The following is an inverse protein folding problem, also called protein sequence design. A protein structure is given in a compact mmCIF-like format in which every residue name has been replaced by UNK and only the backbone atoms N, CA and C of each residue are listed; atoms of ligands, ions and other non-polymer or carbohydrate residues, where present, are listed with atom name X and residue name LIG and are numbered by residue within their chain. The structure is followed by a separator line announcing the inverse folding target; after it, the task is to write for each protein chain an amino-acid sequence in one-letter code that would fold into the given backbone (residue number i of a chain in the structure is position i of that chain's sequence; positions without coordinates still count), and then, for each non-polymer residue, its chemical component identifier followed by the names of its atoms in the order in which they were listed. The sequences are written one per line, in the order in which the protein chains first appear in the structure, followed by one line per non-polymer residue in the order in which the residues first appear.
data_IF_348419439921
#
_entry.id   IF_348419439921
#
_cell.length_a   1.000
_cell.length_b   1.000
_cell.length_c   1.000
_cell.angle_alpha   90.00
_cell.angle_beta   90.00
_cell.angle_gamma   90.00
#
_symmetry.space_group_name_H-M   'P 1'
#
loop_
_entity.id
_entity.type
_entity.pdbx_description
1 polymer ?
#
# COMPACT_ATOMS: atom_id res chain seq x y z
N UNK A 1 12.17 -15.41 18.18
CA UNK A 1 12.00 -13.84 18.69
C UNK A 1 10.99 -13.34 17.58
N UNK A 2 10.31 -13.99 16.29
CA UNK A 2 9.72 -13.34 15.20
C UNK A 2 8.35 -12.85 15.69
N UNK A 3 7.59 -14.18 16.54
CA UNK A 3 5.73 -13.97 16.68
C UNK A 3 5.40 -13.10 17.92
N UNK A 4 6.51 -12.36 18.55
CA UNK A 4 6.28 -11.10 19.57
C UNK A 4 6.37 -10.47 19.22
N UNK A 5 6.85 -9.79 17.98
CA UNK A 5 7.16 -8.46 16.85
C UNK A 5 6.05 -8.33 16.12
N UNK A 6 5.98 -9.94 15.72
CA UNK A 6 4.66 -9.75 14.97
C UNK A 6 2.67 -9.47 15.60
N UNK A 7 2.93 -9.69 17.10
CA UNK A 7 1.84 -9.32 17.90
C UNK A 7 2.15 -7.89 18.22
N UNK A 8 3.36 -7.54 18.92
CA UNK A 8 3.06 -5.38 18.80
C UNK A 8 2.74 -5.22 17.30
N UNK A 9 3.14 -5.52 16.45
CA UNK A 9 2.88 -4.63 14.95
C UNK A 9 0.89 -4.69 15.01
N UNK A 10 0.76 -6.24 15.39
CA UNK A 10 -0.79 -5.98 15.01
C UNK A 10 -1.54 -4.96 16.26
N UNK A 11 -1.01 -5.14 17.28
CA UNK A 11 -1.91 -4.28 18.48
C UNK A 11 -1.54 -2.62 17.97
N UNK A 12 0.13 -2.68 17.44
CA UNK A 12 -0.28 -1.40 17.19
C UNK A 12 -1.00 -0.87 15.76
N UNK A 13 -0.57 -1.58 15.11
CA UNK A 13 -1.67 -1.48 13.77
C UNK A 13 -3.30 -1.15 14.36
N UNK A 14 -3.61 -2.44 15.01
CA UNK A 14 -4.94 -2.60 15.98
C UNK A 14 -5.78 -0.96 16.66
N UNK A 15 -4.22 -0.77 17.46
CA UNK A 15 -4.70 0.61 18.54
C UNK A 15 -4.72 1.73 17.39
N UNK A 16 -3.44 1.69 16.26
CA UNK A 16 -3.69 3.04 15.98
C UNK A 16 -5.04 3.11 14.99
N UNK A 17 -5.70 1.77 14.24
CA UNK A 17 -6.38 1.99 13.32
C UNK A 17 -8.16 2.64 14.43
N UNK A 18 -7.86 1.97 15.91
CA UNK A 18 -8.84 2.08 16.76
C UNK A 18 -8.83 3.15 17.02
N UNK A 19 -7.65 3.97 17.42
CA UNK A 19 -7.62 5.49 17.50
C UNK A 19 -8.44 6.38 16.58
N UNK A 20 -8.63 5.47 15.39
CA UNK A 20 -8.67 6.67 14.36
C UNK A 20 -10.20 7.29 14.04
N UNK A 21 -11.37 6.12 14.49
CA UNK A 21 -12.65 5.82 13.69
C UNK A 21 -13.54 7.04 14.57
N UNK A 22 -13.24 7.52 15.63
CA UNK A 22 -14.03 7.99 16.21
C UNK A 22 -13.90 9.91 16.91
N UNK A 23 -14.17 10.75 15.72
CA UNK A 23 -14.84 12.09 15.88
C UNK A 23 -15.31 12.53 15.22
N UNK A 24 -16.62 12.50 14.76
CA UNK A 24 -17.41 13.01 14.22
C UNK A 24 -18.87 14.12 15.04
N UNK A 25 -18.84 15.04 15.78
CA UNK A 25 -20.17 16.04 15.44
C UNK A 25 -20.20 16.61 14.31
N UNK A 26 -20.91 16.51 13.34
CA UNK A 26 -21.45 17.00 11.95
C UNK A 26 -21.89 18.13 12.20
N UNK A 27 -21.17 19.51 11.76
CA UNK A 27 -22.11 20.99 11.74
C UNK A 27 -23.26 20.56 10.98
N UNK A 28 -24.72 21.18 11.47
CA UNK A 28 -26.06 20.68 10.80
C UNK A 28 -26.19 21.06 9.41
N UNK A 29 -26.12 22.15 8.82
CA UNK A 29 -26.19 23.34 7.87
C UNK A 29 -25.44 22.08 6.38
N UNK A 30 -24.15 22.24 6.76
CA UNK A 30 -23.37 21.70 5.31
C UNK A 30 -23.71 20.07 4.99
N UNK A 31 -24.44 19.77 6.22
CA UNK A 31 -24.63 18.28 6.00
C UNK A 31 -26.29 17.92 5.03
N UNK A 32 -26.60 18.74 4.60
CA UNK A 32 -28.03 18.79 3.81
C UNK A 32 -27.64 18.91 2.14
N UNK A 33 -26.44 19.88 2.28
CA UNK A 33 -25.99 19.96 0.93
C UNK A 33 -25.25 19.02 -0.21
N UNK A 34 -24.20 18.49 1.01
CA UNK A 34 -23.31 17.07 0.87
C UNK A 34 -23.96 15.87 0.65
N UNK A 35 -25.34 16.08 0.89
CA UNK A 35 -26.12 14.51 0.29
C UNK A 35 -26.77 14.66 -0.69
N UNK A 36 -26.82 15.43 -1.40
CA UNK A 36 -27.16 16.12 -2.94
C UNK A 36 -25.86 15.21 -3.61
N UNK A 37 -24.44 14.84 -2.93
CA UNK A 37 -23.01 14.76 -3.39
C UNK A 37 -22.72 13.24 -3.25
N UNK A 38 -23.26 12.89 -1.95
CA UNK A 38 -22.73 11.68 -1.48
C UNK A 38 -23.64 11.11 -0.22
N UNK A 39 -24.13 10.09 -0.50
CA UNK A 39 -24.95 9.00 0.27
C UNK A 39 -24.05 8.26 0.97
N UNK A 40 -24.58 8.49 2.49
CA UNK A 40 -23.69 7.54 3.41
C UNK A 40 -24.75 6.54 3.44
N UNK A 41 -23.72 4.88 3.88
CA UNK A 41 -24.74 3.70 4.11
C UNK A 41 -23.67 3.32 5.12
N UNK A 42 -23.35 4.11 6.09
CA UNK A 42 -22.78 3.68 7.50
C UNK A 42 -23.79 2.41 8.20
N UNK A 43 -24.76 2.46 7.99
CA UNK A 43 -25.68 1.41 8.35
C UNK A 43 -25.49 0.28 8.15
N UNK A 44 -24.76 0.02 6.89
CA UNK A 44 -24.73 -1.16 6.44
C UNK A 44 -22.90 -2.02 6.80
N UNK A 45 -23.30 -3.55 6.29
CA UNK A 45 -21.99 -3.94 6.67
C UNK A 45 -21.98 -4.49 4.87
N UNK A 46 -21.10 -4.26 4.27
CA UNK A 46 -20.44 -4.77 3.08
C UNK A 46 -19.28 -6.02 2.99
N UNK A 47 -19.94 -6.98 2.78
CA UNK A 47 -19.03 -8.18 2.55
C UNK A 47 -18.37 -8.10 1.13
N UNK A 48 -17.51 -8.75 0.35
CA UNK A 48 -17.18 -8.96 -0.67
C UNK A 48 -15.60 -9.63 -0.88
N UNK A 49 -15.80 -9.83 -2.28
CA UNK A 49 -14.53 -10.49 -2.80
C UNK A 49 -14.00 -10.31 -4.01
N UNK A 50 -12.71 -10.72 -3.91
CA UNK A 50 -11.81 -9.36 -4.85
C UNK A 50 -11.21 -10.74 -5.14
N UNK A 51 -10.59 -10.34 -6.39
CA UNK A 51 -9.34 -10.91 -7.05
C UNK A 51 -8.34 -9.72 -7.64
N UNK A 52 -7.14 -10.21 -8.26
CA UNK A 52 -6.15 -9.04 -8.13
C UNK A 52 -5.17 -9.39 -8.71
N UNK A 53 -4.78 -9.06 -9.94
CA UNK A 53 -3.41 -9.01 -10.12
C UNK A 53 -2.35 -8.35 -10.20
N UNK A 54 -1.44 -8.64 -9.32
CA UNK A 54 -0.52 -7.92 -8.38
C UNK A 54 1.01 -8.18 -9.08
N UNK A 55 1.61 -7.19 -9.57
CA UNK A 55 2.88 -7.09 -10.66
C UNK A 55 3.96 -6.32 -9.19
N UNK A 56 4.90 -7.71 -9.09
CA UNK A 56 6.03 -7.16 -8.17
C UNK A 56 7.41 -7.18 -8.76
N UNK A 57 8.10 -6.02 -9.76
CA UNK A 57 9.52 -7.02 -10.19
C UNK A 57 11.03 -5.35 -9.29
N UNK A 58 11.71 -6.39 -9.40
CA UNK A 58 12.47 -6.19 -8.24
C UNK A 58 13.97 -5.78 -8.99
N UNK A 59 13.93 -4.94 -9.39
CA UNK A 59 15.65 -4.31 -10.42
C UNK A 59 16.70 -4.24 -9.33
N UNK A 60 17.80 -4.57 -9.73
CA UNK A 60 19.10 -4.91 -8.89
C UNK A 60 20.05 -3.84 -9.93
N UNK A 61 20.86 -2.59 -10.04
CA UNK A 61 21.84 -2.19 -11.08
C UNK A 61 22.78 -2.42 -10.31
N UNK A 62 23.78 -2.81 -10.56
CA UNK A 62 25.00 -2.63 -9.93
C UNK A 62 26.19 -1.97 -10.86
N UNK A 63 25.74 -1.72 -12.18
CA UNK A 63 26.49 -0.88 -13.21
C UNK A 63 25.57 0.33 -13.08
N UNK A 64 25.40 1.14 -12.38
CA UNK A 64 24.12 2.47 -12.87
C UNK A 64 25.30 3.72 -13.25
N UNK A 65 24.52 4.59 -14.52
CA UNK A 65 24.94 5.15 -15.54
C UNK A 65 25.43 6.27 -14.29
N UNK A 66 26.79 6.92 -14.68
CA UNK A 66 27.39 7.76 -13.63
C UNK A 66 27.11 9.29 -13.71
N UNK A 67 25.91 9.50 -14.47
CA UNK A 67 24.73 10.51 -14.32
C UNK A 67 23.44 9.95 -14.38
N UNK A 68 22.37 10.55 -13.45
CA UNK A 68 20.93 9.84 -13.16
C UNK A 68 20.15 10.98 -13.83
N UNK A 69 20.48 11.84 -15.27
CA UNK A 69 19.73 12.84 -15.47
C UNK A 69 20.27 11.95 -17.08
N UNK A 70 20.84 11.08 -17.45
CA UNK A 70 20.95 10.71 -18.94
C UNK A 70 19.82 9.82 -18.95
N UNK A 71 19.10 10.56 -20.41
CA UNK A 71 17.73 9.57 -20.67
C UNK A 71 17.68 8.04 -20.99
N UNK A 72 18.59 8.25 -21.69
CA UNK A 72 18.87 6.59 -21.72
C UNK A 72 18.85 5.70 -20.56
N UNK A 73 19.39 6.25 -18.95
CA UNK A 73 19.37 5.32 -17.70
C UNK A 73 17.59 5.14 -17.50
N UNK A 74 16.70 6.34 -17.30
CA UNK A 74 15.20 5.79 -17.33
C UNK A 74 14.61 4.83 -18.08
N UNK A 75 14.57 4.93 -19.62
CA UNK A 75 14.19 4.27 -20.42
C UNK A 75 14.51 3.16 -20.94
N UNK A 76 16.05 2.54 -20.82
CA UNK A 76 16.27 1.24 -20.70
C UNK A 76 15.88 -0.19 -20.13
N UNK A 77 14.86 -0.45 -20.65
CA UNK A 77 14.69 -1.24 -19.69
C UNK A 77 15.27 -3.13 -19.81
N UNK A 78 16.31 -2.86 -20.56
CA UNK A 78 17.54 -4.05 -21.02
C UNK A 78 18.92 -3.40 -20.62
N UNK A 79 19.40 -3.23 -19.57
CA UNK A 79 20.88 -2.65 -19.32
C UNK A 79 21.37 -4.26 -19.47
N UNK A 80 22.59 -4.67 -19.94
CA UNK A 80 23.69 -6.11 -20.12
C UNK A 80 23.63 -6.60 -18.53
N UNK A 81 23.55 -6.00 -17.51
CA UNK A 81 24.14 -6.53 -16.37
C UNK A 81 23.05 -6.07 -15.31
N UNK A 82 21.92 -5.52 -15.36
CA UNK A 82 20.55 -5.59 -14.84
C UNK A 82 19.84 -6.80 -14.04
N UNK A 83 19.81 -7.77 -13.05
CA UNK A 83 19.37 -8.38 -12.56
C UNK A 83 17.77 -8.37 -11.89
N UNK A 84 16.69 -8.85 -12.66
CA UNK A 84 15.47 -8.72 -12.38
C UNK A 84 14.56 -9.66 -12.27
N UNK A 85 14.14 -9.40 -10.90
CA UNK A 85 13.09 -10.38 -9.98
C UNK A 85 11.70 -10.37 -10.32
N UNK A 86 11.20 -11.31 -10.78
CA UNK A 86 9.81 -11.15 -10.94
C UNK A 86 9.24 -12.38 -9.82
N UNK A 87 8.28 -12.48 -9.51
CA UNK A 87 7.76 -13.74 -8.61
C UNK A 87 6.68 -14.03 -9.52
N UNK A 88 6.66 -15.29 -9.80
CA UNK A 88 5.50 -16.29 -10.73
C UNK A 88 4.10 -16.42 -10.02
N UNK A 89 3.59 -15.40 -10.06
CA UNK A 89 2.10 -15.10 -9.62
C UNK A 89 1.08 -14.56 -10.43
N UNK A 90 -0.25 -15.13 -10.97
CA UNK A 90 -0.71 -14.69 -11.75
C UNK A 90 -1.80 -14.08 -11.16
N UNK A 91 -2.49 -14.46 -10.10
CA UNK A 91 -4.28 -13.96 -9.74
C UNK A 91 -3.73 -13.85 -7.93
N UNK A 92 -3.95 -13.08 -7.03
CA UNK A 92 -4.42 -12.67 -5.94
C UNK A 92 -6.33 -13.03 -5.56
N UNK A 93 -7.13 -13.91 -4.86
CA UNK A 93 -8.15 -14.12 -4.35
C UNK A 93 -7.94 -13.64 -2.87
N UNK A 94 -9.14 -12.50 -2.30
CA UNK A 94 -9.54 -11.81 -1.45
C UNK A 94 -10.68 -12.26 -1.13
N UNK A 95 -10.77 -11.86 0.00
CA UNK A 95 -12.10 -11.29 1.22
C UNK A 95 -11.83 -10.79 1.67
N UNK A 96 -12.82 -8.96 1.49
CA UNK A 96 -13.09 -8.02 2.39
C UNK A 96 -14.24 -7.84 3.01
N UNK A 97 -14.58 -6.94 4.65
CA UNK A 97 -15.31 -6.94 5.03
C UNK A 97 -15.23 -5.74 5.91
N UNK A 98 -16.50 -4.27 5.40
CA UNK A 98 -16.69 -3.41 5.84
C UNK A 98 -17.68 -2.73 6.58
N UNK A 99 -17.66 -2.20 7.72
CA UNK A 99 -18.51 -1.27 8.55
C UNK A 99 -18.22 0.26 8.82
N UNK A 100 -19.00 0.78 8.48
CA UNK A 100 -19.38 2.19 9.08
C UNK A 100 -17.54 2.68 8.21
N UNK A 101 -16.96 3.53 8.99
CA UNK A 101 -15.91 3.73 8.48
C UNK A 101 -14.65 2.93 8.33
N UNK A 102 -14.86 1.74 8.82
CA UNK A 102 -13.89 0.88 9.20
C UNK A 102 -13.98 -0.19 7.84
N UNK A 103 -12.32 -0.95 7.23
CA UNK A 103 -12.69 -1.80 6.33
C UNK A 103 -11.08 -3.10 6.75
N UNK A 104 -11.10 -4.50 6.43
CA UNK A 104 -10.26 -5.23 6.24
C UNK A 104 -10.47 -6.07 5.21
N UNK A 105 -9.06 -6.63 4.62
CA UNK A 105 -9.39 -7.07 2.94
C UNK A 105 -7.81 -7.73 3.68
N UNK A 106 -8.22 -9.19 3.12
CA UNK A 106 -7.05 -10.10 3.16
C UNK A 106 -7.08 -10.61 1.52
N UNK A 107 -5.94 -10.96 1.07
CA UNK A 107 -5.43 -12.01 -0.13
C UNK A 107 -4.58 -12.57 -0.16
N UNK A 108 -4.81 -13.73 -0.57
CA UNK A 108 -3.74 -14.53 -1.00
C UNK A 108 -3.49 -15.40 -2.73
N UNK A 109 -2.50 -16.05 -2.67
CA UNK A 109 -1.86 -16.19 -4.03
C UNK A 109 -2.99 -17.39 -4.02
N UNK A 110 -3.70 -17.47 -5.69
CA UNK A 110 -3.96 -18.54 -6.48
C UNK A 110 -3.12 -19.72 -6.57
N UNK A 111 -3.70 -21.27 -6.51
CA UNK A 111 -2.67 -21.91 -6.50
C UNK A 111 -2.39 -22.03 -8.29
N UNK A 112 -2.60 -20.92 -8.82
CA UNK A 112 -2.25 -20.86 -10.72
C UNK A 112 -1.32 -19.94 -10.36
N UNK A 113 -0.09 -20.27 -11.30
CA UNK A 113 1.12 -19.52 -11.53
C UNK A 113 0.67 -18.95 -12.82
N UNK A 114 1.76 -17.41 -13.32
CA UNK A 114 1.42 -17.53 -13.75
C UNK A 114 1.92 -17.79 -15.56
N UNK A 115 3.47 -18.41 -14.88
CA UNK A 115 4.16 -19.13 -15.62
C UNK A 115 4.35 -20.71 -15.31
N UNK A 116 5.10 -21.43 -16.44
CA UNK A 116 5.48 -22.73 -15.97
C UNK A 116 6.34 -23.12 -14.57
N UNK A 117 6.07 -23.41 -13.89
CA UNK A 117 6.59 -23.59 -12.68
C UNK A 117 7.75 -24.28 -12.35
N UNK A 118 8.33 -25.25 -13.21
CA UNK A 118 9.40 -25.74 -13.90
C UNK A 118 10.50 -24.90 -14.10
N UNK A 119 10.24 -23.90 -14.87
CA UNK A 119 10.82 -22.84 -15.55
C UNK A 119 10.83 -21.24 -14.94
N UNK A 120 9.93 -21.26 -13.72
CA UNK A 120 10.15 -20.04 -12.96
C UNK A 120 9.82 -20.27 -11.80
N UNK A 121 9.86 -21.38 -11.26
CA UNK A 121 9.69 -21.68 -10.08
C UNK A 121 8.31 -21.60 -9.42
N UNK A 122 8.08 -21.85 -8.09
CA UNK A 122 6.93 -20.97 -7.40
C UNK A 122 6.73 -19.68 -6.32
N UNK A 123 6.40 -19.13 -6.27
CA UNK A 123 5.75 -17.98 -5.62
C UNK A 123 4.75 -17.94 -4.81
N UNK A 124 4.95 -17.39 -3.51
CA UNK A 124 3.74 -17.12 -2.59
C UNK A 124 3.34 -15.36 -2.07
N UNK A 125 2.32 -15.36 -2.03
CA UNK A 125 2.01 -13.93 -1.97
C UNK A 125 1.06 -13.58 -0.85
N UNK A 126 0.82 -12.87 0.00
CA UNK A 126 -0.06 -12.55 1.22
C UNK A 126 0.03 -10.99 0.93
N UNK A 127 -1.53 -10.74 0.90
CA UNK A 127 -1.73 -9.40 1.49
C UNK A 127 -2.88 -9.05 2.20
N UNK A 128 -2.45 -7.83 3.10
CA UNK A 128 -3.85 -7.59 4.76
C UNK A 128 -4.05 -6.22 4.34
N UNK A 129 -4.74 -5.61 4.24
CA UNK A 129 -5.07 -4.25 4.14
C UNK A 129 -6.54 -3.72 5.33
N UNK A 130 -6.21 -2.85 6.28
CA UNK A 130 -6.93 -2.34 6.95
C UNK A 130 -6.98 -0.59 7.04
N UNK A 131 -8.33 -0.22 6.32
CA UNK A 131 -8.39 0.85 6.70
C UNK A 131 -9.84 1.85 6.76
N UNK A 132 -9.76 2.90 7.52
CA UNK A 132 -10.44 3.60 8.12
C UNK A 132 -10.61 5.64 7.96
N UNK A 133 -12.01 5.80 8.22
CA UNK A 133 -11.80 7.40 8.37
C UNK A 133 -11.89 7.88 9.36
N UNK A 134 -11.38 9.24 10.00
CA UNK A 134 -11.12 9.81 10.80
C UNK A 134 -11.14 11.26 10.81
N UNK A 135 -12.46 11.95 11.17
CA UNK A 135 -12.80 13.09 11.03
C UNK A 135 -12.41 13.26 9.13
N UNK A 136 -11.52 13.92 8.72
CA UNK A 136 -11.16 14.37 7.92
C UNK A 136 -10.31 13.60 6.99
N UNK A 137 -9.62 12.87 7.70
CA UNK A 137 -8.28 11.54 7.04
C UNK A 137 -8.60 10.79 7.07
N UNK A 138 -8.45 9.99 5.58
CA UNK A 138 -8.55 8.71 5.10
C UNK A 138 -7.25 8.69 5.38
N UNK A 139 -7.22 7.10 6.32
CA UNK A 139 -6.09 6.47 6.69
C UNK A 139 -5.94 4.96 6.22
N UNK A 140 -4.85 4.20 5.87
CA UNK A 140 -4.59 2.78 5.59
C UNK A 140 -3.30 2.23 5.83
N UNK A 141 -3.80 1.14 6.27
CA UNK A 141 -2.37 0.20 6.26
C UNK A 141 -2.17 -1.07 5.41
N UNK A 142 -1.15 -1.35 4.85
CA UNK A 142 -1.14 -2.30 4.15
C UNK A 142 0.20 -3.01 4.40
N UNK A 143 0.16 -4.41 4.24
CA UNK A 143 1.23 -5.47 4.43
C UNK A 143 1.35 -6.30 3.52
N UNK A 144 2.19 -6.79 2.88
CA UNK A 144 2.42 -7.09 1.68
C UNK A 144 3.91 -8.04 2.35
N UNK A 145 3.68 -9.31 1.75
CA UNK A 145 4.57 -10.75 1.83
C UNK A 145 4.51 -11.35 0.33
N UNK A 146 5.97 -11.35 -0.45
CA UNK A 146 6.36 -12.28 -1.48
C UNK A 146 7.30 -13.02 -0.98
N UNK A 147 7.06 -14.23 -1.51
CA UNK A 147 8.19 -15.13 -1.52
C UNK A 147 8.88 -16.41 -2.90
N UNK A 148 9.69 -16.55 -3.11
CA UNK A 148 10.21 -16.76 -4.32
C UNK A 148 10.02 -16.19 -5.34
N UNK A 149 10.94 -15.87 -5.93
CA UNK A 149 11.15 -15.41 -7.28
C UNK A 149 12.04 -15.80 -8.27
N UNK A 150 11.99 -15.23 -9.52
CA UNK A 150 12.76 -15.81 -10.94
C UNK A 150 13.10 -14.50 -11.40
N UNK A 151 14.75 -14.66 -11.59
CA UNK A 151 15.51 -13.82 -12.65
C UNK A 151 15.12 -13.95 -14.15
N UNK A 152 14.57 -12.93 -14.72
CA UNK A 152 14.69 -13.29 -16.10
C UNK A 152 15.69 -12.57 -17.03
N UNK A 153 16.45 -12.39 -16.05
CA UNK A 153 17.55 -11.10 -16.84
C UNK A 153 19.10 -12.25 -16.88
N UNK A 154 18.94 -13.69 -16.36
CA UNK A 154 20.39 -14.28 -16.45
C UNK A 154 20.93 -14.40 -17.89
N UNK A 155 19.96 -14.82 -18.71
CA UNK A 155 20.61 -15.34 -20.17
C UNK A 155 21.18 -14.06 -20.88
N UNK A 156 21.05 -12.76 -19.97
CA UNK A 156 21.50 -11.27 -20.61
C UNK A 156 23.22 -10.79 -20.36
N UNK A 157 23.70 -11.44 -18.85
CA UNK A 157 24.59 -11.35 -17.88
C UNK A 157 25.27 -13.08 -18.38
N UNK A 158 25.03 -14.12 -18.33
CA UNK A 158 25.61 -15.22 -18.12
C UNK A 158 25.43 -15.56 -19.88
N UNK A 159 26.44 -15.48 -20.85
CA UNK A 159 25.98 -15.68 -22.34
C UNK A 159 26.31 -17.22 -22.03
N UNK A 160 26.88 -18.08 -21.50
CA UNK A 160 26.71 -19.70 -21.17
C UNK A 160 25.22 -20.34 -20.45
N UNK A 161 24.44 -19.48 -20.35
CA UNK A 161 23.10 -19.94 -19.80
C UNK A 161 22.38 -20.53 -21.26
N UNK A 162 21.97 -21.74 -22.04
CA UNK A 162 21.70 -22.22 -22.53
C UNK A 162 20.43 -22.65 -22.78
N UNK A 163 19.85 -22.83 -20.98
CA UNK A 163 18.93 -23.94 -20.83
C UNK A 163 17.38 -22.96 -20.71
N UNK A 164 15.98 -23.34 -20.63
CA UNK A 164 14.88 -22.93 -20.96
C UNK A 164 14.35 -21.79 -19.20
N UNK A 165 14.81 -22.95 -18.61
CA UNK A 165 15.17 -22.72 -17.08
C UNK A 165 15.72 -21.50 -17.00
N UNK A 166 14.40 -20.53 -15.69
CA UNK A 166 15.59 -19.27 -15.12
C UNK A 166 16.25 -19.44 -14.04
N UNK A 167 16.96 -18.64 -13.44
CA UNK A 167 17.06 -18.52 -12.38
C UNK A 167 16.56 -18.52 -11.08
N UNK A 168 15.93 -19.68 -10.82
CA UNK A 168 14.93 -19.82 -9.54
C UNK A 168 15.41 -18.82 -8.51
N UNK A 169 15.14 -18.62 -7.32
CA UNK A 169 15.82 -17.64 -6.15
C UNK A 169 14.36 -17.72 -5.08
N UNK A 170 13.94 -19.07 -4.26
CA UNK A 170 13.19 -19.62 -3.60
C UNK A 170 13.79 -18.55 -2.13
N UNK A 171 14.73 -18.01 -1.89
CA UNK A 171 15.54 -17.84 -1.11
C UNK A 171 14.91 -16.08 -0.56
N UNK A 172 14.90 -15.69 -1.52
CA UNK A 172 13.82 -14.07 -1.41
C UNK A 172 13.28 -13.86 -1.19
N UNK A 173 13.30 -13.22 0.00
CA UNK A 173 11.78 -13.34 0.75
C UNK A 173 11.32 -11.19 0.79
N UNK A 174 10.35 -10.39 0.12
CA UNK A 174 9.81 -9.31 0.55
C UNK A 174 9.05 -9.08 1.33
N UNK A 175 9.26 -7.68 2.38
CA UNK A 175 7.59 -7.79 3.54
C UNK A 175 7.94 -6.11 3.09
N UNK A 176 6.38 -5.75 3.16
CA UNK A 176 6.17 -4.43 3.19
C UNK A 176 5.07 -3.76 3.81
N UNK A 177 5.69 -2.84 4.46
CA UNK A 177 4.38 -1.95 5.36
C UNK A 177 4.32 -0.64 5.16
N UNK A 178 3.33 -0.61 4.42
CA UNK A 178 2.44 0.79 4.17
C UNK A 178 1.64 1.57 4.71
N UNK A 179 1.84 2.41 5.75
CA UNK A 179 1.24 3.00 6.41
C UNK A 179 0.76 4.82 5.49
N UNK A 180 -0.85 4.83 5.31
CA UNK A 180 -0.93 6.15 4.44
C UNK A 180 -1.88 7.11 5.38
N UNK A 181 -1.76 8.15 5.18
CA UNK A 181 -2.73 9.59 5.87
C UNK A 181 -3.52 10.05 4.53
N UNK A 182 -4.28 10.25 4.20
CA UNK A 182 -4.88 11.54 3.29
C UNK A 182 -6.03 12.19 3.89
N UNK A 183 -5.93 13.50 3.10
CA UNK A 183 -6.74 14.49 3.34
C UNK A 183 -7.45 15.07 2.41
N UNK A 184 -8.25 15.34 1.60
CA UNK A 184 -8.93 15.75 1.10
C UNK A 184 -9.74 16.89 1.34
N UNK A 185 -9.44 18.29 0.41
CA UNK A 185 -10.01 19.78 0.13
C UNK A 185 -11.42 19.85 0.00
N UNK A 186 -12.18 19.35 -0.60
CA UNK A 186 -13.49 19.44 -1.18
C UNK A 186 -14.16 18.20 -0.91
N UNK A 187 -15.12 18.32 0.11
CA UNK A 187 -16.20 17.14 0.36
C UNK A 187 -17.16 16.64 -0.24
N UNK A 188 -17.25 17.22 -1.45
CA UNK A 188 -18.25 16.83 -2.49
C UNK A 188 -17.86 15.72 -3.14
N UNK A 189 -16.53 15.35 -3.04
CA UNK A 189 -15.76 14.32 -3.48
C UNK A 189 -15.63 13.14 -2.39
N UNK A 190 -16.21 11.86 -2.51
CA UNK A 190 -16.09 10.71 -1.45
C UNK A 190 -14.95 9.90 -1.69
N UNK A 191 -13.67 10.01 -1.34
CA UNK A 191 -12.48 8.74 -1.64
C UNK A 191 -13.43 7.21 -0.76
N UNK A 192 -14.24 7.76 0.16
CA UNK A 192 -15.22 6.03 0.53
C UNK A 192 -16.03 5.43 -0.72
N UNK A 193 -16.58 6.43 -1.39
CA UNK A 193 -17.79 5.96 -2.68
C UNK A 193 -16.69 5.24 -3.33
N UNK A 194 -15.87 5.98 -4.47
CA UNK A 194 -14.51 5.68 -5.61
C UNK A 194 -13.37 4.57 -5.29
N UNK A 195 -12.94 4.70 -4.41
CA UNK A 195 -11.83 3.73 -3.52
C UNK A 195 -12.38 2.71 -2.92
N UNK A 196 -13.20 2.88 -1.72
CA UNK A 196 -13.42 2.39 -0.88
C UNK A 196 -14.71 1.09 -0.81
N UNK A 197 -16.29 1.98 -1.46
CA UNK A 197 -17.58 1.15 -1.70
C UNK A 197 -17.70 1.42 -0.10
N UNK A 198 -17.89 2.69 0.57
CA UNK A 198 -18.56 2.27 1.69
C UNK A 198 -19.26 3.86 1.87
N UNK A 199 -19.57 4.24 0.65
CA UNK A 199 -20.08 5.69 0.33
C UNK A 199 -20.89 5.25 -1.10
N UNK A 200 -21.65 5.85 -1.88
CA UNK A 200 -22.12 6.19 -2.92
C UNK A 200 -22.09 7.32 -3.48
N UNK A 201 -21.40 7.76 -4.48
CA UNK A 201 -21.06 9.43 -5.32
C UNK A 201 -22.31 9.43 -5.88
N UNK A 202 -22.76 10.52 -5.64
CA UNK A 202 -24.39 10.58 -6.60
C UNK A 202 -23.53 11.84 -7.73
N UNK A 203 -23.11 12.28 -7.74
CA UNK A 203 -22.63 13.72 -8.82
C UNK A 203 -21.22 13.82 -8.82
N UNK A 204 -20.84 14.24 -10.22
CA UNK A 204 -19.14 14.02 -10.20
C UNK A 204 -18.86 15.14 -9.18
N UNK A 205 -17.40 15.32 -8.91
CA UNK A 205 -16.97 16.24 -8.06
C UNK A 205 -15.47 16.02 -8.09
N UNK A 206 -14.47 16.88 -7.93
CA UNK A 206 -13.61 17.10 -7.99
C UNK A 206 -12.56 17.84 -6.51
N UNK A 207 -11.27 17.28 -6.57
CA UNK A 207 -10.71 17.93 -5.11
C UNK A 207 -9.75 17.66 -5.33
N UNK A 208 -8.51 18.51 -4.08
CA UNK A 208 -7.13 18.24 -4.33
C UNK A 208 -7.22 17.53 -3.08
N UNK A 209 -5.93 17.66 -2.98
CA UNK A 209 -5.66 16.48 -1.88
C UNK A 209 -4.46 16.27 -1.13
N UNK A 210 -3.82 16.28 -0.28
CA UNK A 210 -2.57 15.85 0.69
C UNK A 210 -2.19 14.39 1.41
N UNK A 211 -1.28 13.59 0.93
CA UNK A 211 -0.83 12.48 1.31
C UNK A 211 0.43 12.18 2.43
N UNK A 212 0.21 11.56 3.47
CA UNK A 212 1.51 11.62 3.98
C UNK A 212 1.82 9.94 4.09
N UNK A 213 2.73 9.17 3.37
CA UNK A 213 2.63 8.15 3.47
C UNK A 213 4.18 7.59 4.08
N UNK A 214 4.67 6.46 5.00
CA UNK A 214 5.38 5.73 5.47
C UNK A 214 5.50 4.69 5.14
N UNK A 215 6.30 4.39 4.37
CA UNK A 215 6.51 2.47 3.79
C UNK A 215 8.11 1.99 4.61
N UNK A 216 8.20 0.68 5.37
CA UNK A 216 8.96 -0.23 5.32
C UNK A 216 8.91 -0.75 4.27
N UNK A 217 10.08 -1.22 3.20
CA UNK A 217 10.32 -2.49 2.54
C UNK A 217 11.80 -3.17 3.06
N UNK A 218 11.45 -4.33 3.45
CA UNK A 218 12.56 -5.49 3.76
C UNK A 218 12.86 -6.94 2.84
N UNK A 219 14.09 -6.64 2.22
CA UNK A 219 14.27 -7.76 1.16
C UNK A 219 15.30 -8.68 1.65
N UNK A 220 15.44 -9.53 1.89
CA UNK A 220 16.03 -10.87 2.26
C UNK A 220 16.40 -11.43 1.82
N UNK A 221 17.47 -12.57 1.84
CA UNK A 221 18.04 -13.88 0.53
C UNK A 221 19.12 -14.49 1.46
N UNK A 222 19.14 -15.60 1.04
CA UNK A 222 20.17 -16.05 1.37
C UNK A 222 21.15 -16.12 0.84
N UNK A 223 21.28 -15.98 -0.33
CA UNK A 223 22.46 -15.75 -1.10
C UNK A 223 22.37 -14.02 -1.80
N UNK A 224 23.52 -13.82 -2.08
CA UNK A 224 23.34 -12.15 -2.26
C UNK A 224 22.48 -11.88 -3.90
N UNK A 225 21.62 -10.92 -3.77
CA UNK A 225 20.93 -10.46 -4.27
C UNK A 225 20.97 -10.26 -6.45
N UNK A 226 22.55 -9.96 -6.29
CA UNK A 226 23.38 -9.72 -7.63
C UNK A 226 24.66 -11.46 -7.52
N UNK A 227 24.18 -11.94 -8.22
CA UNK A 227 24.61 -13.37 -9.02
C UNK A 227 26.23 -12.98 -9.76
N UNK A 228 26.82 -13.94 -8.86
CA UNK A 228 28.54 -13.58 -9.33
C UNK A 228 28.69 -12.85 -10.66
N UNK A 229 28.31 -13.60 -11.92
CA UNK A 229 28.43 -13.10 -13.14
C UNK A 229 28.27 -11.39 -13.66
N UNK A 230 26.95 -11.12 -12.90
CA UNK A 230 26.32 -10.34 -13.06
C UNK A 230 26.53 -9.10 -11.86
N UNK A 231 27.65 -9.37 -11.04
CA UNK A 231 28.65 -8.30 -10.10
C UNK A 231 30.10 -7.77 -10.85
N UNK A 232 29.67 -6.21 -10.87
CA UNK A 232 30.29 -4.90 -10.66
C UNK A 232 31.53 -5.62 -9.66
N UNK A 233 32.96 -5.97 -10.03
CA UNK A 233 34.12 -6.22 -9.46
C UNK A 233 34.93 -5.04 -8.48
N UNK A 234 33.90 -3.46 -8.89
CA UNK A 234 34.80 -2.51 -8.08
C UNK A 234 33.28 -2.01 -7.41
N UNK A 235 32.53 -2.83 -7.31
CA UNK A 235 31.21 -2.65 -6.18
C UNK A 235 31.29 -3.16 -5.10
N UNK A 236 31.51 -3.05 -3.77
CA UNK A 236 31.12 -3.56 -2.70
C UNK A 236 29.73 -4.20 -2.43
N UNK A 237 28.67 -3.71 -3.42
CA UNK A 237 27.09 -3.79 -2.98
C UNK A 237 26.35 -5.49 -3.93
N UNK A 238 27.55 -5.61 -4.22
CA UNK A 238 27.76 -7.39 -5.37
C UNK A 238 27.52 -8.25 -4.56
N UNK A 239 27.52 -8.08 -2.75
CA UNK A 239 27.85 -9.44 -1.91
C UNK A 239 26.18 -9.25 -1.06
N UNK A 240 25.69 -8.05 -1.50
CA UNK A 240 23.94 -7.22 -0.73
C UNK A 240 23.26 -8.71 -0.63
N UNK A 241 23.26 -9.14 0.59
CA UNK A 241 21.74 -10.30 1.19
C UNK A 241 20.58 -9.70 2.04
N UNK A 242 20.69 -8.71 2.31
CA UNK A 242 19.70 -7.41 2.64
C UNK A 242 19.46 -6.22 2.69
N UNK A 243 18.71 -5.35 2.03
CA UNK A 243 18.18 -4.24 2.16
C UNK A 243 16.87 -4.22 2.96
N UNK A 244 16.99 -2.78 3.75
CA UNK A 244 15.46 -2.63 3.98
C UNK A 244 15.45 -1.17 3.98
N UNK A 245 14.30 -0.49 3.76
CA UNK A 245 14.19 0.80 3.25
C UNK A 245 12.84 1.22 4.10
N UNK A 246 13.43 2.65 4.62
CA UNK A 246 11.77 3.17 5.32
C UNK A 246 11.85 4.21 5.02
N UNK A 247 10.84 4.79 4.47
CA UNK A 247 10.39 6.33 3.72
C UNK A 247 9.77 6.95 4.43
N UNK A 248 9.18 8.17 4.86
CA UNK A 248 8.68 9.13 4.77
C UNK A 248 7.98 10.12 3.56
N UNK A 249 7.21 10.18 3.01
CA UNK A 249 6.85 10.57 1.81
C UNK A 249 5.88 11.41 2.00
N UNK A 250 6.14 13.07 1.43
CA UNK A 250 4.59 13.96 1.64
C UNK A 250 3.97 13.95 0.07
N UNK A 251 3.19 13.94 -0.33
CA UNK A 251 2.23 13.81 -1.67
C UNK A 251 1.48 15.12 -1.61
N UNK A 252 1.59 15.93 -2.64
CA UNK A 252 0.15 16.80 -3.42
C UNK A 252 -0.51 16.44 -4.18
N UNK A 253 -1.64 16.06 -4.81
CA UNK A 253 -2.05 16.02 -6.17
C UNK A 253 -3.82 16.46 -6.24
N UNK A 254 -4.03 15.96 -7.24
CA UNK A 254 -5.81 16.13 -7.53
C UNK A 254 -6.40 14.55 -7.42
N UNK A 255 -7.80 14.93 -7.61
CA UNK A 255 -8.46 13.28 -7.68
C UNK A 255 -9.85 14.02 -8.41
N UNK A 256 -10.71 13.51 -8.97
CA UNK A 256 -11.96 13.60 -9.49
C UNK A 256 -12.48 12.56 -9.90
N UNK A 257 -14.03 12.41 -9.93
CA UNK A 257 -14.81 11.40 -10.22
C UNK A 257 -15.72 11.52 -11.31
N UNK A 258 -15.88 10.96 -11.83
CA UNK A 258 -17.22 11.18 -12.87
C UNK A 258 -18.31 9.99 -12.76
N UNK A 259 -19.58 10.66 -12.67
CA UNK A 259 -21.06 9.95 -12.49
C UNK A 259 -22.01 9.87 -13.38
N UNK A 260 -22.06 8.64 -13.53
CA UNK A 260 -24.04 8.19 -14.57
C UNK A 260 -24.52 7.23 -14.17
N UNK A 261 -25.83 7.77 -13.79
CA UNK A 261 -26.63 6.43 -13.28
C UNK A 261 -26.13 5.22 -13.11
N UNK A 262 -25.32 5.05 -11.39
CA UNK A 262 -25.05 4.44 -10.90
C UNK A 262 -23.70 4.09 -11.76
N UNK A 263 -22.91 3.81 -12.31
CA UNK A 263 -21.70 4.28 -12.81
C UNK A 263 -20.93 5.33 -12.40
N UNK A 264 -19.72 5.26 -11.68
CA UNK A 264 -18.49 6.27 -11.92
C UNK A 264 -17.44 5.57 -12.48
N UNK A 265 -16.40 6.70 -12.93
CA UNK A 265 -15.09 6.65 -13.12
C UNK A 265 -14.41 7.56 -12.20
N UNK A 266 -13.15 7.32 -11.34
CA UNK A 266 -12.68 8.40 -10.52
C UNK A 266 -11.08 7.88 -11.08
N UNK A 267 -10.34 9.17 -10.52
CA UNK A 267 -8.75 9.17 -10.92
C UNK A 267 -8.42 9.46 -9.72
N UNK A 268 -6.75 9.63 -9.36
CA UNK A 268 -5.68 9.96 -8.59
C UNK A 268 -4.72 10.03 -8.94
N UNK A 269 -4.16 11.82 -9.13
CA UNK A 269 -2.93 11.89 -9.61
C UNK A 269 -2.01 12.49 -8.25
N UNK A 270 -0.77 12.31 -8.11
CA UNK A 270 -0.20 13.11 -7.33
C UNK A 270 1.04 13.00 -7.38
N UNK A 271 2.39 13.96 -6.77
CA UNK A 271 3.31 13.98 -6.61
C UNK A 271 4.27 14.14 -5.62
N UNK A 272 5.04 14.21 -5.15
CA UNK A 272 6.14 14.31 -3.78
C UNK A 272 7.46 14.51 -3.71
N UNK A 273 7.80 13.93 -2.57
CA UNK A 273 9.03 14.30 -2.15
C UNK A 273 9.14 13.25 -1.06
N UNK A 274 10.32 12.64 -0.60
CA UNK A 274 10.59 11.97 0.78
C UNK A 274 11.82 11.86 0.70
N UNK A 275 12.08 11.57 2.19
CA UNK A 275 13.35 11.24 2.71
C UNK A 275 13.63 9.43 2.81
N UNK A 276 14.63 8.78 2.57
CA UNK A 276 14.93 7.55 2.56
C UNK A 276 15.83 7.02 3.30
N UNK A 277 15.72 6.29 4.81
CA UNK A 277 16.47 5.62 5.61
C UNK A 277 16.49 4.04 4.74
N UNK A 278 17.79 3.99 4.33
CA UNK A 278 18.66 2.59 3.68
C UNK A 278 18.88 1.55 5.16
N UNK A 279 19.23 0.43 4.92
CA UNK A 279 20.05 -0.26 5.94
C UNK A 279 20.73 -1.38 4.83
N UNK A 280 21.57 -1.79 4.49
CA UNK A 280 21.95 -2.99 3.89
C UNK A 280 22.97 -3.72 4.57
N UNK A 281 23.00 -5.17 4.39
CA UNK A 281 24.18 -6.24 4.87
C UNK A 281 24.78 -6.62 4.01
N UNK A 282 25.85 -6.96 3.53
CA UNK A 282 27.25 -7.59 2.71
C UNK A 282 27.44 -8.61 3.12
N UNK A 283 28.15 -9.60 2.62
CA UNK A 283 29.29 -10.51 3.35
C UNK A 283 30.15 -10.09 4.32
N UNK A 284 30.54 -8.96 4.38
CA UNK A 284 31.58 -8.48 5.14
C UNK A 284 31.56 -7.36 6.24
N UNK A 285 30.42 -6.14 6.06
CA UNK A 285 29.87 -5.21 6.60
C UNK A 285 28.23 -5.11 6.62
N UNK A 286 27.78 -4.47 7.45
CA UNK A 286 26.35 -3.76 7.09
C UNK A 286 26.59 -1.88 7.27
N UNK A 287 25.80 -1.40 6.61
CA UNK A 287 25.68 0.09 6.81
C UNK A 287 24.39 0.94 6.27
N UNK A 288 24.22 2.10 6.56
CA UNK A 288 22.98 2.54 6.80
C UNK A 288 23.59 3.83 5.61
N UNK A 289 22.60 3.95 4.79
CA UNK A 289 22.39 5.35 4.18
C UNK A 289 21.07 6.48 4.28
N UNK A 290 21.28 7.60 3.91
CA UNK A 290 19.95 8.23 3.96
C UNK A 290 20.17 8.62 1.87
N UNK A 291 18.94 8.86 1.57
CA UNK A 291 18.85 9.81 0.44
C UNK A 291 17.24 10.61 0.53
N UNK A 292 16.92 10.98 -0.22
CA UNK A 292 15.71 11.94 -0.94
C UNK A 292 15.22 11.37 -2.29
N UNK A 293 13.74 11.10 -2.47
CA UNK A 293 13.25 10.46 -3.41
C UNK A 293 12.42 10.93 -3.61
N UNK A 294 11.93 10.66 -4.76
CA UNK A 294 10.44 11.17 -5.44
C UNK A 294 9.51 10.44 -5.53
N UNK A 295 8.35 11.19 -5.30
CA UNK A 295 7.10 9.91 -5.05
C UNK A 295 6.21 10.46 -6.04
N UNK A 296 5.71 9.28 -6.87
CA UNK A 296 4.33 9.43 -7.79
C UNK A 296 3.04 8.54 -6.74
N UNK A 297 1.91 9.49 -7.52
CA UNK A 297 0.22 8.56 -6.26
C UNK A 297 -0.29 8.64 -7.91
N UNK A 298 -0.74 7.30 -8.17
CA UNK A 298 -1.35 7.18 -9.89
C UNK A 298 -2.42 6.11 -8.78
N UNK A 299 -3.72 6.39 -8.91
CA UNK A 299 -4.86 5.48 -9.12
C UNK A 299 -6.16 5.86 -9.84
N UNK A 300 -6.54 4.84 -10.11
CA UNK A 300 -7.69 4.94 -11.31
C UNK A 300 -9.16 3.70 -10.55
N UNK A 301 -10.16 3.78 -10.08
CA UNK A 301 -11.32 3.33 -9.60
C UNK A 301 -12.65 3.20 -10.51
N UNK A 302 -12.88 2.15 -11.25
CA UNK A 302 -14.38 2.58 -11.86
C UNK A 302 -15.16 1.41 -11.88
N UNK A 303 -16.55 1.39 -11.83
CA UNK A 303 -17.57 0.04 -11.40
C UNK A 303 -18.62 1.07 -11.56
N UNK A 304 -19.61 -0.17 -11.32
CA UNK A 304 -20.99 0.21 -10.39
C UNK A 304 -20.95 0.07 -9.23
N UNK A 305 -21.97 0.65 -8.67
CA UNK A 305 -22.31 1.65 -7.13
C UNK A 305 -23.29 1.68 -6.64
N UNK A 306 -24.18 0.98 -6.05
CA UNK A 306 -25.46 1.16 -5.72
C UNK A 306 -25.53 0.54 -4.31
N UNK A 307 -26.82 1.08 -3.01
CA UNK A 307 -27.14 0.55 -2.32
C UNK A 307 -26.84 -1.20 -1.64
N UNK A 308 -27.10 -1.50 -2.37
CA UNK A 308 -27.47 -2.86 -2.01
C UNK A 308 -26.20 -3.72 -2.58
N UNK A 309 -25.66 -3.41 -3.70
CA UNK A 309 -24.48 -4.16 -4.27
C UNK A 309 -23.49 -3.01 -4.92
N UNK A 310 -22.35 -3.57 -5.28
CA UNK A 310 -21.21 -2.99 -6.09
C UNK A 310 -20.22 -3.90 -6.69
N UNK A 311 -19.78 -3.36 -8.07
CA UNK A 311 -18.76 -4.14 -8.90
C UNK A 311 -18.13 -2.93 -9.01
N UNK A 312 -16.59 -3.20 -8.54
CA UNK A 312 -15.70 -2.16 -9.13
C UNK A 312 -14.18 -2.78 -9.63
N UNK A 313 -13.61 -2.01 -10.89
CA UNK A 313 -11.74 -2.25 -11.52
C UNK A 313 -11.48 -0.73 -10.78
N UNK A 314 -10.20 -1.40 -10.05
CA UNK A 314 -9.22 -0.57 -9.31
C UNK A 314 -7.86 -1.10 -9.96
N UNK A 315 -6.90 0.39 -10.13
CA UNK A 315 -5.87 0.11 -10.84
C UNK A 315 -4.82 0.58 -9.71
N UNK A 316 -3.59 0.34 -9.16
CA UNK A 316 -2.94 1.10 -8.43
C UNK A 316 -1.15 0.52 -8.83
N UNK A 317 -0.42 1.71 -8.84
CA UNK A 317 0.71 1.73 -9.85
C UNK A 317 1.73 2.56 -8.86
N UNK A 318 2.99 2.19 -7.86
CA UNK A 318 3.99 2.68 -7.30
C UNK A 318 5.42 2.01 -7.78
N UNK A 319 6.27 3.33 -8.06
CA UNK A 319 7.70 3.06 -8.18
C UNK A 319 8.60 3.35 -7.03
N UNK A 320 9.45 2.70 -6.64
CA UNK A 320 10.41 3.21 -5.18
C UNK A 320 11.62 3.13 -6.12
N UNK A 321 12.43 3.86 -5.61
CA UNK A 321 13.88 4.05 -6.12
C UNK A 321 15.03 4.21 -4.90
N UNK A 322 15.71 3.18 -4.67
CA UNK A 322 17.08 2.94 -3.58
C UNK A 322 18.72 3.29 -4.33
N UNK A 323 18.76 4.55 -3.99
CA UNK A 323 20.34 4.27 -4.67
C UNK A 323 21.14 4.45 -3.39
N UNK A 324 22.33 3.82 -3.43
CA UNK A 324 23.36 3.80 -2.24
C UNK A 324 24.67 4.07 -3.35
N UNK A 325 25.43 5.19 -2.37
CA UNK A 325 26.79 5.61 -3.19
C UNK A 325 28.20 4.32 -2.80
N UNK A 326 28.88 4.65 -3.58
CA UNK A 326 29.70 3.70 -4.08
C UNK A 326 30.81 4.08 -3.51
N UNK A 327 32.32 3.37 -3.65
CA UNK A 327 33.87 3.94 -2.82
C UNK A 327 33.97 4.81 -4.27
N UNK A 328 33.60 4.69 -5.42
CA UNK A 328 34.20 5.03 -6.51
C UNK A 328 33.60 5.61 -7.53
N UNK A 329 32.34 6.59 -7.12
CA UNK A 329 31.51 7.51 -8.06
C UNK A 329 30.36 6.31 -8.32
N UNK A 330 30.26 5.27 -8.35
CA UNK A 330 29.22 4.56 -8.93
C UNK A 330 28.63 3.99 -8.08
N UNK A 331 27.04 3.94 -8.16
CA UNK A 331 25.77 4.10 -6.94
C UNK A 331 25.20 2.76 -7.74
N UNK A 332 25.04 2.30 -6.23
CA UNK A 332 24.48 1.04 -6.47
C UNK A 332 22.33 1.22 -6.70
N UNK A 333 22.10 0.87 -7.96
CA UNK A 333 20.25 1.04 -7.73
C UNK A 333 19.78 -0.13 -7.46
N UNK A 334 18.36 0.11 -7.08
CA UNK A 334 17.42 -0.80 -6.08
C UNK A 334 15.69 -0.20 -6.69
N UNK A 335 14.97 -0.83 -8.08
CA UNK A 335 14.09 -0.31 -8.22
C UNK A 335 12.72 -1.23 -7.98
N UNK A 336 11.93 -0.94 -6.90
CA UNK A 336 10.68 -1.71 -6.91
C UNK A 336 9.90 -1.09 -7.87
N UNK A 337 9.44 -1.87 -8.52
CA UNK A 337 8.02 -1.55 -9.49
C UNK A 337 7.09 -2.04 -8.95
N UNK A 338 5.84 -1.64 -8.67
CA UNK A 338 4.69 -2.42 -7.96
C UNK A 338 3.45 -1.96 -8.47
N UNK A 339 2.43 -2.42 -9.29
CA UNK A 339 0.98 -2.20 -9.87
C UNK A 339 0.25 -3.29 -9.64
N UNK A 340 -1.00 -3.13 -9.43
CA UNK A 340 -2.15 -3.74 -8.89
C UNK A 340 -3.47 -3.63 -9.83
N UNK A 341 -3.96 -4.47 -10.36
CA UNK A 341 -4.84 -4.43 -11.05
C UNK A 341 -6.39 -5.42 -10.05
N UNK A 342 -7.25 -4.66 -9.24
CA UNK A 342 -8.05 -5.26 -8.82
C UNK A 342 -9.47 -5.26 -9.87
N UNK A 343 -10.22 -6.80 -9.60
CA UNK A 343 -11.43 -6.75 -9.62
C UNK A 343 -12.55 -6.72 -8.29
N UNK A 344 -13.48 -5.99 -8.07
CA UNK A 344 -14.15 -6.30 -6.51
C UNK A 344 -15.91 -6.05 -6.86
N UNK A 345 -16.07 -7.40 -6.37
CA UNK A 345 -17.60 -7.45 -6.29
C UNK A 345 -18.63 -7.37 -4.27
N UNK A 346 -19.11 -6.81 -4.23
CA UNK A 346 -19.95 -7.09 -2.78
C UNK A 346 -20.88 -6.53 -2.59
N UNK A 347 -21.75 -7.02 -1.57
CA UNK A 347 -23.00 -7.15 -1.18
C UNK A 347 -23.08 -6.38 -0.01
N UNK A 348 -24.07 -5.53 0.29
CA UNK A 348 -24.35 -4.92 1.43
C UNK A 348 -25.64 -5.67 1.83
N UNK A 349 -25.33 -5.59 3.64
CA UNK A 349 -26.41 -6.16 4.55
C UNK A 349 -26.97 -5.53 5.19
N UNK A 350 -28.00 -4.94 5.67
CA UNK A 350 -28.41 -3.89 6.29
C UNK A 350 -27.43 -4.74 7.95
N UNK A 351 -27.27 -3.46 8.65
CA UNK A 351 -27.29 -4.17 9.98
C UNK A 351 -28.04 -4.22 11.02
N UNK A 352 -28.58 -5.57 11.36
CA UNK A 352 -29.40 -5.78 12.41
C UNK A 352 -29.11 -5.32 13.75
N UNK A 353 -30.42 -5.27 14.94
CA UNK A 353 -30.19 -4.36 15.98
C UNK A 353 -29.16 -5.14 17.23
N UNK A 354 -28.77 -6.67 17.25
CA UNK A 354 -27.68 -6.70 17.79
C UNK A 354 -25.85 -6.48 17.59
N UNK A 355 -25.86 -6.24 16.19
CA UNK A 355 -25.00 -5.76 15.30
C UNK A 355 -24.59 -4.56 16.03
N UNK A 356 -25.48 -3.76 15.39
CA UNK A 356 -26.04 -2.29 15.60
C UNK A 356 -24.80 -2.04 17.32
N UNK A 357 -25.71 -2.55 17.93
CA UNK A 357 -25.12 -2.49 19.87
C UNK A 357 -23.74 -2.58 19.79
N UNK A 358 -23.48 -4.28 19.18
CA UNK A 358 -21.93 -4.72 19.34
C UNK A 358 -20.88 -3.33 18.59
N UNK A 359 -21.60 -2.83 17.56
CA UNK A 359 -20.67 -1.37 16.91
C UNK A 359 -20.75 -0.51 17.65
N UNK A 360 -22.11 0.17 18.24
CA UNK A 360 -21.99 1.32 19.46
C UNK A 360 -21.19 0.88 20.15
N UNK A 361 -21.00 -0.25 21.00
CA UNK A 361 -20.49 -0.47 22.12
C UNK A 361 -18.65 -0.38 22.04
N UNK A 362 -18.55 -0.92 20.83
CA UNK A 362 -17.12 -1.09 20.22
C UNK A 362 -16.69 0.49 20.28
N UNK A 363 -17.71 0.94 19.28
CA UNK A 363 -17.60 2.74 18.97
C UNK A 363 -16.92 3.76 20.55
N UNK A 364 -17.86 2.72 21.70
CA UNK A 364 -17.94 3.57 22.79
C UNK A 364 -16.48 3.67 23.79
N UNK A 365 -16.14 2.39 23.65
CA UNK A 365 -14.80 1.71 23.92
C UNK A 365 -13.46 2.52 23.46
N UNK A 366 -13.71 3.02 22.36
CA UNK A 366 -12.86 3.47 21.09
C UNK A 366 -12.88 5.03 21.44
N UNK A 367 -13.30 5.79 21.31
CA UNK A 367 -13.76 6.70 22.12
C UNK A 367 -13.52 7.24 23.57
N UNK A 368 -13.44 6.46 24.71
CA UNK A 368 -13.13 6.50 26.04
C UNK A 368 -11.72 6.44 25.80
N UNK A 369 -10.81 5.76 25.12
CA UNK A 369 -9.79 5.24 25.35
C UNK A 369 -8.63 6.37 24.57
N UNK A 370 -9.48 6.83 23.50
CA UNK A 370 -8.74 7.95 22.12
C UNK A 370 -8.68 8.84 23.34
N UNK A 371 -10.02 9.57 23.86
CA UNK A 371 -9.41 10.54 24.95
C UNK A 371 -8.78 10.69 26.12
N UNK A 372 -8.88 9.31 26.43
CA UNK A 372 -7.93 9.07 27.88
C UNK A 372 -6.14 9.46 27.05
N UNK A 373 -6.07 9.10 26.16
CA UNK A 373 -4.47 8.92 25.40
C UNK A 373 -3.88 10.19 24.77
N UNK A 374 -4.99 10.97 24.39
CA UNK A 374 -5.16 12.46 24.18
C UNK A 374 -4.81 13.53 24.70
N UNK A 375 -5.03 13.18 26.75
CA UNK A 375 -5.21 13.54 27.63
C UNK A 375 -6.46 15.15 27.60
N UNK A 376 -7.51 14.84 26.94
CA UNK A 376 -8.20 15.79 26.91
C UNK A 376 -9.21 16.06 28.43
N UNK A 377 -8.67 16.12 29.12
CA UNK A 377 -8.94 16.11 30.96
C UNK A 377 -10.49 16.07 30.79
N UNK A 378 -10.90 15.19 31.48
CA UNK A 378 -12.26 15.15 32.27
C UNK A 378 -13.56 16.26 32.13
N UNK A 379 -14.58 16.62 31.68
CA UNK A 379 -15.35 17.62 31.80
C UNK A 379 -15.23 17.64 33.28
N UNK A 380 -15.06 18.86 33.85
CA UNK A 380 -15.63 19.16 35.15
C UNK A 380 -16.87 19.36 35.39
N UNK A 381 -17.50 18.13 35.87
CA UNK A 381 -18.55 18.20 36.29
C UNK A 381 -18.66 19.55 37.39
N UNK A 382 -19.86 20.47 36.98
CA UNK A 382 -20.23 21.64 37.49
C UNK A 382 -20.71 20.87 38.55
N UNK A 383 -20.35 20.89 40.06
CA UNK A 383 -21.17 20.49 41.10
C UNK A 383 -21.75 22.03 41.22
N UNK A 384 -22.89 22.31 41.20
CA UNK A 384 -23.68 23.70 41.27
C UNK A 384 -23.48 23.23 42.92
N UNK A 385 -23.10 24.11 43.53
CA UNK A 385 -23.20 24.35 45.16
C UNK A 385 -24.74 24.75 45.10
N UNK A 386 -25.62 23.89 46.00
CA UNK A 386 -26.53 24.59 46.32
C UNK A 386 -26.17 25.34 47.79
N UNK A 387 -26.63 26.50 47.83
CA UNK A 387 -26.50 27.31 48.79
C UNK A 387 -28.23 27.70 49.27
N UNK A 388 -28.50 27.43 50.47
CA UNK A 388 -29.73 27.58 51.33
C UNK A 388 -29.84 29.17 51.57
#
# INVERSE_FOLDING_TARGET
MGFCKLKLLFIIAFTFTYSIVFSQKKPEADSVYLKHFVRDINDKISGSIFMSNSKLQLTFNNHPPNNWWDDDALIRRDRPKDVVYIPNNSYLIGLGISFGNLGVRASIQTPISEYNEDIYGKSSVFRLRVDGFVKKWYLDAEYYRYSGFTDTNVAIYDSTWNRPEKLIREDIITRSINLNAVKFTNKKFSYKAVFKQKEIQLKSAFTTYYKLRFRSENYNAAEPFIPPLARNPDSKYGTMTRLRMNDFTVIGGGAGVLVWNGFFLGAMVGAGIGVQHQSFTLSTESGIHYSMIPALDIKASGGYNTEKMFITFQLNSEITYSALPSTFDQEFLAISYFSNFEVNCGYRFDMGPHITRSVEWANHIIHTTVNAVIGKGHPKTNKKASDD
#
